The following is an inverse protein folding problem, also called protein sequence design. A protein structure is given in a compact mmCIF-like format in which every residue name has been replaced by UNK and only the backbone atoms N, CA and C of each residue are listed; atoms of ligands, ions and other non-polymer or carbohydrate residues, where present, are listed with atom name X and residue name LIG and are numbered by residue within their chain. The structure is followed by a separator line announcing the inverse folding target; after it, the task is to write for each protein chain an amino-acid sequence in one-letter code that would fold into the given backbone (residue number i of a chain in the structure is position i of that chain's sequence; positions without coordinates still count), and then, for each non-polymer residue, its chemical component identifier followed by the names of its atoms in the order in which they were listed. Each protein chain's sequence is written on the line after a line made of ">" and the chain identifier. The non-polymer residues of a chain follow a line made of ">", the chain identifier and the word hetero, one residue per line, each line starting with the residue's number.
data_IF_599912788182
#
_entry.id   IF_599912788182
#
_cell.length_a   1.000
_cell.length_b   1.000
_cell.length_c   1.000
_cell.angle_alpha   90.00
_cell.angle_beta   90.00
_cell.angle_gamma   90.00
#
_symmetry.space_group_name_H-M   'P 1'
#
loop_
_entity.id
_entity.type
_entity.pdbx_description
1 polymer ?
#
# COMPACT_ATOMS: atom_id res chain seq x y z
N UNK A 1 22.14 -13.10 -9.54
CA UNK A 1 21.40 -13.10 -8.90
C UNK A 1 20.20 -13.65 -9.43
N UNK A 2 19.28 -14.73 -9.03
CA UNK A 2 18.43 -15.82 -9.87
C UNK A 2 17.05 -14.80 -10.48
N UNK A 3 16.71 -15.09 -11.18
CA UNK A 3 15.50 -14.38 -11.65
C UNK A 3 14.46 -14.95 -10.45
N UNK A 4 13.78 -14.36 -9.57
CA UNK A 4 12.62 -14.57 -9.00
C UNK A 4 10.75 -14.58 -9.55
N UNK A 5 11.38 -14.13 -10.59
CA UNK A 5 10.13 -13.66 -11.23
C UNK A 5 8.96 -12.56 -10.90
N UNK A 6 7.69 -12.39 -11.46
CA UNK A 6 7.35 -11.38 -11.15
C UNK A 6 6.75 -10.85 -9.83
N UNK A 7 7.18 -9.81 -9.27
CA UNK A 7 7.31 -9.32 -7.61
C UNK A 7 5.35 -9.38 -7.70
N UNK A 8 5.05 -10.33 -6.89
CA UNK A 8 3.31 -9.86 -6.43
C UNK A 8 3.31 -9.23 -4.67
N UNK A 9 4.24 -9.33 -4.04
CA UNK A 9 4.21 -8.50 -2.94
C UNK A 9 6.08 -7.89 -2.94
N UNK A 10 5.76 -6.88 -2.47
CA UNK A 10 7.40 -6.03 -1.77
C UNK A 10 6.95 -5.23 -0.76
N UNK A 11 8.03 -5.05 0.12
CA UNK A 11 7.95 -4.40 1.54
C UNK A 11 6.34 -4.92 2.80
N UNK A 12 5.93 -5.53 2.33
CA UNK A 12 4.66 -6.38 2.73
C UNK A 12 2.89 -5.23 2.02
N UNK A 13 3.29 -4.88 0.76
CA UNK A 13 2.49 -4.11 -0.08
C UNK A 13 2.68 -4.91 -1.21
N UNK A 14 0.74 -5.69 -1.69
CA UNK A 14 0.64 -6.78 -2.58
C UNK A 14 0.68 -5.73 -3.18
N UNK A 15 1.01 -6.18 -4.95
CA UNK A 15 0.75 -6.25 -5.82
C UNK A 15 0.09 -6.56 -6.71
N UNK A 16 -0.78 -5.62 -7.93
CA UNK A 16 -1.87 -6.57 -8.60
C UNK A 16 -1.81 -6.04 -9.90
N UNK A 17 -2.09 -6.08 -11.09
CA UNK A 17 -1.76 -5.49 -12.00
C UNK A 17 -2.76 -5.99 -13.18
N UNK A 18 -3.68 -5.41 -12.97
CA UNK A 18 -4.92 -5.66 -13.84
C UNK A 18 -4.72 -4.85 -15.09
N UNK A 19 -5.83 -4.55 -16.48
CA UNK A 19 -5.18 -4.10 -17.82
C UNK A 19 -5.02 -2.92 -17.47
N UNK A 20 -5.44 -2.08 -16.59
CA UNK A 20 -5.72 -0.66 -16.55
C UNK A 20 -4.38 0.15 -15.62
N UNK A 21 -3.45 -0.92 -15.39
CA UNK A 21 -2.27 -0.57 -14.53
C UNK A 21 -1.94 -1.32 -13.34
N UNK A 22 -0.85 -0.59 -12.58
CA UNK A 22 -0.56 -1.40 -10.91
C UNK A 22 -1.67 -1.05 -10.26
N UNK A 23 -1.93 -1.66 -9.47
CA UNK A 23 -2.74 -1.51 -7.65
C UNK A 23 -1.97 -2.09 -6.87
N UNK A 24 -1.88 -1.04 -5.88
CA UNK A 24 -0.71 -1.68 -4.81
C UNK A 24 -2.26 -1.65 -3.30
N UNK A 25 -2.06 -2.85 -2.53
CA UNK A 25 -3.11 -2.75 -1.63
C UNK A 25 -2.23 -3.19 -0.43
N UNK A 26 -2.51 -2.59 1.23
CA UNK A 26 -1.90 -3.32 2.01
C UNK A 26 -3.13 -3.44 3.09
N UNK A 27 -4.09 -4.25 2.87
CA UNK A 27 -5.40 -4.89 3.34
C UNK A 27 -4.61 -6.30 4.49
N UNK A 28 -3.65 -6.99 4.01
CA UNK A 28 -3.30 -8.15 4.65
C UNK A 28 -2.62 -7.47 6.14
N UNK A 29 -1.48 -6.05 5.59
CA UNK A 29 -0.59 -5.71 6.91
C UNK A 29 -1.58 -5.30 7.75
N UNK A 30 -2.65 -4.16 6.95
CA UNK A 30 -3.36 -2.97 8.00
C UNK A 30 -4.13 -4.18 8.95
N UNK A 31 -4.81 -5.21 8.69
CA UNK A 31 -5.36 -6.52 9.48
C UNK A 31 -4.29 -7.28 10.34
N UNK A 32 -3.53 -7.74 10.34
CA UNK A 32 -2.49 -7.85 11.17
C UNK A 32 -1.64 -7.19 12.20
N UNK A 33 -1.76 -5.55 11.64
CA UNK A 33 -1.59 -4.47 12.89
C UNK A 33 -2.67 -4.60 14.15
N UNK A 34 -3.60 -4.48 12.94
CA UNK A 34 -5.18 -4.17 13.65
C UNK A 34 -5.57 -5.74 15.24
N UNK A 35 -5.32 -6.86 14.57
CA UNK A 35 -5.42 -7.84 15.26
C UNK A 35 -4.09 -7.93 16.12
N UNK A 36 -3.22 -8.05 15.98
CA UNK A 36 -1.87 -7.70 16.96
C UNK A 36 -1.71 -6.59 17.88
N UNK A 37 -2.85 -5.65 18.15
CA UNK A 37 -2.43 -4.76 19.04
C UNK A 37 -4.65 -4.33 19.74
N UNK A 38 -4.92 -5.76 19.20
CA UNK A 38 -6.78 -5.97 19.66
C UNK A 38 -7.59 -4.91 19.18
N UNK A 39 -7.25 -3.76 17.95
CA UNK A 39 -8.19 -3.05 17.37
C UNK A 39 -9.10 -3.83 16.40
N UNK A 40 -9.15 -4.58 16.04
CA UNK A 40 -9.32 -5.80 14.45
C UNK A 40 -11.07 -5.31 14.76
N UNK A 41 -12.08 -5.36 16.21
CA UNK A 41 -12.73 -5.39 16.23
C UNK A 41 -13.12 -3.96 16.71
N UNK A 42 -12.24 -3.15 16.45
CA UNK A 42 -12.19 -1.90 16.71
C UNK A 42 -13.42 -0.57 16.44
N UNK A 43 -13.94 0.33 17.04
CA UNK A 43 -14.64 1.30 15.74
C UNK A 43 -13.98 2.13 15.40
N UNK A 44 -14.62 2.04 13.42
CA UNK A 44 -14.12 2.88 13.03
C UNK A 44 -13.53 4.66 13.59
N UNK A 45 -12.70 4.64 13.13
CA UNK A 45 -12.15 6.34 13.35
C UNK A 45 -12.09 6.82 11.87
N UNK A 46 -12.24 7.98 11.91
CA UNK A 46 -12.16 8.53 11.23
C UNK A 46 -10.65 9.23 11.39
N UNK A 47 -9.41 8.65 10.53
CA UNK A 47 -8.09 8.78 10.30
C UNK A 47 -8.06 10.47 9.62
N UNK A 48 -7.42 11.68 10.25
CA UNK A 48 -7.02 12.41 9.38
C UNK A 48 -6.98 12.18 8.08
N UNK A 49 -7.65 12.32 7.16
CA UNK A 49 -7.06 12.14 5.40
C UNK A 49 -8.11 13.16 4.92
N UNK A 50 -6.93 14.06 4.50
CA UNK A 50 -7.59 14.80 3.75
C UNK A 50 -8.00 14.76 2.45
N UNK A 51 -9.19 14.46 2.07
CA UNK A 51 -9.36 13.99 0.41
C UNK A 51 -9.42 15.22 -0.61
N UNK A 52 -9.20 16.66 -0.03
CA UNK A 52 -8.61 17.77 -1.16
C UNK A 52 -7.46 17.16 -1.56
N UNK A 53 -6.35 16.49 -0.98
CA UNK A 53 -4.99 16.17 -1.51
C UNK A 53 -5.46 15.02 -2.37
N UNK A 54 -5.02 15.49 -3.83
CA UNK A 54 -5.28 14.55 -5.18
C UNK A 54 -3.95 13.79 -5.48
N UNK A 55 -3.63 12.43 -5.66
CA UNK A 55 -2.54 12.19 -6.08
C UNK A 55 -2.26 12.27 -7.75
N UNK A 56 -1.34 13.48 -8.02
CA UNK A 56 -0.58 13.62 -9.15
C UNK A 56 0.81 12.90 -9.56
N UNK A 57 0.60 12.67 -10.94
CA UNK A 57 1.61 12.11 -11.48
C UNK A 57 3.21 12.99 -10.70
N UNK A 58 4.11 12.44 -10.11
CA UNK A 58 4.96 13.13 -9.87
C UNK A 58 6.34 13.44 -11.68
N UNK A 59 6.28 14.73 -11.56
CA UNK A 59 7.29 15.34 -12.73
C UNK A 59 8.21 15.37 -12.49
N UNK A 60 8.75 15.68 -11.17
CA UNK A 60 10.11 15.75 -10.82
C UNK A 60 11.14 14.70 -10.68
N UNK A 61 12.31 14.55 -10.63
CA UNK A 61 13.17 13.85 -10.28
C UNK A 61 12.30 12.89 -9.31
N UNK A 62 12.74 11.40 -9.89
CA UNK A 62 12.41 10.28 -8.99
C UNK A 62 13.11 10.40 -7.76
N UNK A 63 12.53 10.46 -6.46
CA UNK A 63 13.16 10.28 -5.42
C UNK A 63 13.53 8.97 -4.78
N UNK A 64 14.64 8.42 -4.61
CA UNK A 64 15.38 7.54 -4.36
C UNK A 64 15.09 7.27 -3.06
N UNK A 65 14.53 6.18 -2.68
CA UNK A 65 14.00 5.79 -1.07
C UNK A 65 14.87 4.12 -1.17
N UNK A 66 16.15 5.05 -0.16
CA UNK A 66 17.14 4.24 0.25
C UNK A 66 17.42 4.10 1.27
#
# INVERSE_FOLDING_TARGET
>A
MKDLGEASVILGIKITRPEKGISLDQSHYVEKILKKYGYFDGKEKNTPYDASVKLFKNTGESIRQT
#
